data_IF_605132645956
#
_entry.id   IF_605132645956
#
_cell.length_a   1.000
_cell.length_b   1.000
_cell.length_c   1.000
_cell.angle_alpha   90.00
_cell.angle_beta   90.00
_cell.angle_gamma   90.00
#
_symmetry.space_group_name_H-M   'P 1'
#
loop_
_entity.id
_entity.type
_entity.pdbx_description
1 polymer ?
#
# COMPACT_ATOMS: atom_id res chain seq x y z
N UNK A 1 20.40 -28.70 53.68
CA UNK A 1 19.15 -28.92 52.66
C UNK A 1 19.86 -28.69 51.30
N UNK A 2 20.28 -29.99 50.79
CA UNK A 2 21.11 -29.95 49.22
C UNK A 2 20.11 -29.96 48.74
N UNK A 3 19.90 -28.88 47.90
CA UNK A 3 18.88 -28.69 46.28
C UNK A 3 19.68 -29.41 45.14
N UNK A 4 19.77 -30.49 44.81
CA UNK A 4 19.89 -31.20 43.36
C UNK A 4 20.62 -30.18 42.33
N UNK A 5 21.34 -29.45 42.28
CA UNK A 5 22.31 -29.15 40.71
C UNK A 5 21.26 -29.65 39.57
N UNK A 6 20.99 -31.18 39.17
CA UNK A 6 20.25 -31.33 38.16
C UNK A 6 19.00 -30.98 37.99
N UNK A 7 18.20 -30.44 38.63
CA UNK A 7 16.88 -29.67 38.81
C UNK A 7 17.01 -28.36 37.94
N UNK A 8 18.22 -27.56 38.46
CA UNK A 8 19.04 -26.26 37.56
C UNK A 8 18.67 -26.00 36.32
N UNK A 9 19.47 -27.36 36.00
CA UNK A 9 20.15 -27.77 34.50
C UNK A 9 18.85 -27.97 33.57
N UNK A 10 17.87 -28.61 34.13
CA UNK A 10 16.39 -28.95 33.41
C UNK A 10 15.89 -27.58 33.48
N UNK A 11 15.56 -26.87 34.42
CA UNK A 11 15.04 -25.65 34.01
C UNK A 11 15.42 -24.70 32.97
N UNK A 12 17.28 -24.71 32.76
CA UNK A 12 17.73 -23.53 31.92
C UNK A 12 17.50 -23.87 30.47
N UNK A 13 17.67 -25.25 30.13
CA UNK A 13 17.31 -25.81 29.08
C UNK A 13 15.97 -25.85 28.57
N UNK A 14 15.01 -25.98 29.06
CA UNK A 14 13.04 -25.24 28.94
C UNK A 14 13.00 -24.01 28.55
N UNK A 15 13.85 -23.18 29.55
CA UNK A 15 13.94 -21.68 29.26
C UNK A 15 14.38 -21.30 27.98
N UNK A 16 15.54 -21.75 27.86
CA UNK A 16 16.57 -21.71 26.33
C UNK A 16 15.43 -22.15 24.82
N UNK A 17 15.44 -23.42 25.35
CA UNK A 17 14.21 -23.41 24.10
C UNK A 17 12.68 -23.01 23.97
N UNK A 18 12.19 -22.21 24.74
CA UNK A 18 11.16 -21.26 24.67
C UNK A 18 11.02 -19.78 24.11
N UNK A 19 12.64 -19.46 24.28
CA UNK A 19 12.91 -18.21 23.23
C UNK A 19 13.09 -18.27 21.87
N UNK A 20 13.53 -19.46 21.41
CA UNK A 20 14.00 -19.36 19.98
C UNK A 20 12.21 -19.83 18.61
N UNK A 21 11.35 -19.86 19.53
CA UNK A 21 9.88 -19.83 18.48
C UNK A 21 9.56 -18.56 18.44
N UNK A 22 9.75 -17.99 19.82
CA UNK A 22 9.12 -16.61 19.45
C UNK A 22 9.83 -15.49 18.59
N UNK A 23 10.82 -16.06 17.64
CA UNK A 23 11.55 -15.03 16.93
C UNK A 23 11.36 -15.27 15.79
N UNK A 24 10.56 -16.52 15.09
CA UNK A 24 10.26 -17.17 14.09
C UNK A 24 9.16 -16.13 13.35
N UNK A 25 7.60 -15.92 14.42
CA UNK A 25 6.84 -15.63 13.51
C UNK A 25 6.78 -13.96 13.12
N UNK A 26 7.70 -13.10 13.36
CA UNK A 26 7.56 -11.55 13.23
C UNK A 26 8.37 -11.61 11.41
N UNK A 27 9.17 -12.82 10.99
CA UNK A 27 9.62 -12.62 9.68
C UNK A 27 8.63 -13.33 8.60
N UNK A 28 7.62 -14.59 9.08
CA UNK A 28 6.43 -14.75 8.44
C UNK A 28 5.73 -13.87 7.99
N UNK A 29 5.34 -12.75 9.05
CA UNK A 29 4.29 -11.43 9.09
C UNK A 29 4.62 -10.70 7.62
N UNK A 30 6.32 -10.56 8.24
CA UNK A 30 7.14 -9.45 7.21
C UNK A 30 6.95 -9.71 5.87
N UNK A 31 7.22 -11.20 5.91
CA UNK A 31 6.98 -11.57 4.35
C UNK A 31 5.55 -11.67 3.75
N UNK A 32 4.36 -12.32 4.05
CA UNK A 32 3.33 -12.17 4.03
C UNK A 32 3.20 -10.81 3.16
N UNK A 33 3.23 -9.71 4.19
CA UNK A 33 3.12 -8.09 4.36
C UNK A 33 3.54 -8.12 2.85
N UNK A 34 5.50 -8.50 2.72
CA UNK A 34 5.65 -8.00 1.12
C UNK A 34 5.22 -8.34 -0.37
N UNK A 35 4.73 -9.85 -0.05
CA UNK A 35 3.90 -10.65 -0.52
C UNK A 35 2.74 -10.08 -1.02
N UNK A 36 1.79 -9.37 -0.29
CA UNK A 36 0.55 -8.59 -0.63
C UNK A 36 0.85 -7.31 -0.85
N UNK A 37 2.04 -6.41 -0.35
CA UNK A 37 2.10 -5.37 -1.18
C UNK A 37 2.66 -5.69 -2.69
N UNK A 38 3.29 -6.85 -3.09
CA UNK A 38 3.51 -6.57 -4.27
C UNK A 38 2.30 -6.81 -4.98
N UNK A 39 1.50 -8.09 -4.63
CA UNK A 39 0.52 -8.44 -5.53
C UNK A 39 -0.77 -7.28 -5.90
N UNK A 40 -0.41 -6.31 -4.87
CA UNK A 40 -1.37 -4.73 -5.03
C UNK A 40 -1.04 -4.11 -6.05
N UNK A 41 0.45 -3.99 -5.95
CA UNK A 41 1.26 -3.41 -7.17
C UNK A 41 1.09 -4.05 -8.45
N UNK A 42 1.26 -5.57 -8.39
CA UNK A 42 0.98 -6.32 -10.05
C UNK A 42 -0.34 -6.05 -10.04
N UNK A 43 -1.38 -6.35 -9.73
CA UNK A 43 -2.74 -6.45 -10.15
C UNK A 43 -3.39 -5.12 -10.53
N UNK A 44 -2.26 -3.36 -9.80
CA UNK A 44 -2.62 -2.80 -10.38
C UNK A 44 -1.99 -2.47 -11.91
N UNK A 45 -0.61 -2.78 -11.58
CA UNK A 45 0.07 -2.95 -13.71
C UNK A 45 -0.61 -3.42 -14.16
N UNK A 46 -1.48 -5.04 -13.83
CA UNK A 46 -1.97 -5.75 -14.97
C UNK A 46 -3.29 -4.89 -15.72
N UNK A 47 -3.45 -3.65 -15.63
CA UNK A 47 -4.73 -3.01 -15.79
C UNK A 47 -4.02 -2.01 -16.73
N UNK A 48 -2.93 -1.92 -16.54
CA UNK A 48 -2.28 -0.65 -17.65
C UNK A 48 -2.33 -0.85 -18.93
N UNK A 49 -2.78 0.96 -19.41
CA UNK A 49 -3.35 0.73 -20.52
C UNK A 49 -5.09 0.71 -20.42
N UNK A 50 -5.75 0.19 -19.53
CA UNK A 50 -7.26 0.54 -19.48
C UNK A 50 -7.64 2.01 -19.37
N UNK A 51 -8.72 2.63 -20.64
CA UNK A 51 -9.03 3.33 -20.56
C UNK A 51 -9.95 4.32 -19.38
N UNK A 52 -9.82 5.21 -19.47
CA UNK A 52 -10.57 5.65 -17.94
C UNK A 52 -11.97 5.69 -18.26
N UNK A 53 -12.87 5.52 -17.32
CA UNK A 53 -13.99 5.51 -17.42
C UNK A 53 -14.88 5.80 -15.89
N UNK A 54 -15.17 7.14 -15.85
CA UNK A 54 -16.15 7.56 -14.28
C UNK A 54 -16.90 6.12 -13.99
N UNK A 55 -16.96 6.15 -12.70
CA UNK A 55 -17.82 4.79 -12.52
C UNK A 55 -17.24 3.02 -12.87
N UNK A 56 -16.32 3.41 -13.51
CA UNK A 56 -15.96 2.29 -14.24
C UNK A 56 -15.02 1.66 -13.50
N UNK A 57 -15.02 -0.40 -13.43
CA UNK A 57 -14.33 -1.22 -12.41
C UNK A 57 -13.72 -2.57 -13.13
N UNK A 58 -13.42 -1.96 -14.87
CA UNK A 58 -13.15 -3.42 -15.79
C UNK A 58 -12.09 -2.78 -17.08
N UNK A 59 -11.71 -4.06 -17.43
CA UNK A 59 -11.00 -3.62 -18.30
C UNK A 59 -11.88 -2.77 -19.63
N UNK A 60 -12.65 -2.39 -20.14
CA UNK A 60 -13.02 -1.85 -21.02
C UNK A 60 -13.35 -0.47 -20.22
N UNK A 61 -13.25 0.03 -19.22
CA UNK A 61 -12.11 1.61 -18.65
C UNK A 61 -13.34 1.14 -17.41
N UNK A 62 -11.97 2.24 -16.26
CA UNK A 62 -12.06 2.31 -15.07
C UNK A 62 -11.38 3.85 -14.70
N UNK A 63 -11.69 3.66 -13.06
CA UNK A 63 -11.59 5.43 -12.79
C UNK A 63 -10.70 4.97 -11.85
N UNK A 64 -9.98 6.18 -11.36
CA UNK A 64 -8.47 6.13 -10.11
C UNK A 64 -8.84 5.31 -8.58
N UNK A 65 -10.37 5.34 -8.31
CA UNK A 65 -10.70 4.89 -7.19
C UNK A 65 -11.01 3.19 -7.58
N UNK A 66 -11.49 3.06 -8.89
CA UNK A 66 -11.81 1.74 -9.11
C UNK A 66 -10.38 0.66 -8.84
N UNK A 67 -9.30 1.28 -9.46
CA UNK A 67 -7.86 0.80 -9.70
C UNK A 67 -7.52 0.33 -8.19
N UNK A 68 -7.69 1.46 -7.13
CA UNK A 68 -7.64 1.65 -5.91
C UNK A 68 -7.71 -0.19 -5.13
N UNK A 69 -9.12 -0.06 -5.32
CA UNK A 69 -10.29 -0.98 -4.91
C UNK A 69 -9.72 -2.02 -5.15
N UNK A 70 -9.96 -2.53 -6.74
CA UNK A 70 -9.58 -3.44 -7.03
C UNK A 70 -7.96 -4.26 -6.64
N UNK A 71 -7.12 -3.53 -7.23
CA UNK A 71 -6.08 -3.84 -6.26
C UNK A 71 -5.55 -4.09 -4.74
N UNK A 72 -6.44 -3.62 -4.18
CA UNK A 72 -6.32 -4.11 -2.83
C UNK A 72 -7.05 -5.19 -2.62
N UNK A 73 -8.71 -5.23 -2.81
CA UNK A 73 -9.43 -6.56 -2.96
C UNK A 73 -8.69 -7.68 -3.90
N UNK A 74 -7.16 -7.89 -4.11
CA UNK A 74 -7.20 -8.62 -5.03
C UNK A 74 -6.06 -9.56 -3.36
N UNK A 75 -5.40 -9.02 -2.39
CA UNK A 75 -5.30 -9.49 -1.39
C UNK A 75 -5.72 -9.21 -0.26
N UNK A 76 -7.55 -9.47 -0.57
CA UNK A 76 -8.42 -9.81 0.63
C UNK A 76 -9.06 -7.98 1.34
N UNK A 77 -8.14 -7.54 1.12
CA UNK A 77 -8.29 -6.11 1.92
C UNK A 77 -9.76 -5.30 0.92
N UNK A 78 -10.48 -4.74 1.36
CA UNK A 78 -11.81 -4.58 0.77
C UNK A 78 -11.67 -2.61 1.21
N UNK A 79 -11.69 -1.62 0.29
CA UNK A 79 -11.19 -0.22 0.61
C UNK A 79 -12.31 0.09 0.05
N UNK A 80 -13.24 1.22 0.45
CA UNK A 80 -14.39 1.94 0.08
C UNK A 80 -14.35 2.04 -1.45
N UNK A 81 -15.50 2.46 -2.39
CA UNK A 81 -15.27 2.83 -3.83
C UNK A 81 -14.99 3.54 -3.93
N UNK A 82 -15.21 4.82 -3.26
CA UNK A 82 -14.67 6.64 -3.19
C UNK A 82 -13.18 7.14 -2.93
N UNK A 83 -12.75 7.38 -3.82
CA UNK A 83 -11.32 8.24 -3.51
C UNK A 83 -11.17 8.86 -2.27
N UNK A 84 -12.23 9.75 -2.22
CA UNK A 84 -11.81 10.49 -0.69
C UNK A 84 -12.73 9.68 0.54
N UNK A 85 -12.95 8.47 0.17
CA UNK A 85 -13.49 7.82 1.39
C UNK A 85 -12.06 7.17 1.73
N UNK A 86 -11.48 6.32 0.62
CA UNK A 86 -10.25 5.75 0.71
C UNK A 86 -8.84 6.47 1.45
N UNK A 87 -8.66 8.43 1.13
CA UNK A 87 -8.32 8.58 1.83
C UNK A 87 -8.03 8.95 3.07
N UNK A 88 -9.22 8.16 3.99
CA UNK A 88 -9.40 7.92 5.38
C UNK A 88 -9.05 6.81 6.03
N UNK A 89 -8.56 5.98 5.33
CA UNK A 89 -8.75 4.41 5.58
C UNK A 89 -6.88 4.37 6.01
N UNK A 90 -6.51 3.86 7.04
CA UNK A 90 -5.24 3.42 7.32
C UNK A 90 -4.34 4.62 7.73
N UNK A 91 -3.10 4.16 7.84
CA UNK A 91 -2.08 5.40 8.76
C UNK A 91 -1.88 6.46 7.57
N UNK A 92 -1.21 7.40 7.90
CA UNK A 92 -1.28 8.96 7.46
C UNK A 92 0.50 9.11 6.95
N UNK A 93 0.37 9.07 5.94
CA UNK A 93 2.12 8.80 5.78
C UNK A 93 2.38 10.00 5.07
N UNK A 94 3.59 10.84 5.56
CA UNK A 94 4.26 11.77 4.56
C UNK A 94 5.17 11.40 3.36
N UNK A 95 4.97 12.87 2.36
CA UNK A 95 5.81 12.14 1.48
C UNK A 95 6.66 11.99 1.52
N UNK A 96 7.67 12.30 2.24
CA UNK A 96 8.95 11.90 2.68
C UNK A 96 9.17 10.45 2.78
N UNK A 97 7.98 9.37 3.46
CA UNK A 97 8.36 8.07 4.23
C UNK A 97 7.45 7.71 2.91
N UNK A 98 7.10 8.20 2.19
CA UNK A 98 6.45 6.93 0.94
C UNK A 98 7.24 5.41 0.72
N UNK A 99 6.42 4.44 0.58
CA UNK A 99 6.81 3.23 0.14
C UNK A 99 5.81 2.68 -0.70
N UNK A 100 6.24 1.88 -1.46
CA UNK A 100 5.80 0.81 -2.34
C UNK A 100 4.45 0.09 -1.90
N UNK A 101 3.55 0.41 -2.32
CA UNK A 101 1.87 -0.16 -1.84
C UNK A 101 0.95 1.58 -1.34
N UNK A 102 2.21 2.32 -0.97
CA UNK A 102 1.37 3.52 0.01
C UNK A 102 -0.02 3.92 -1.29
N UNK A 103 -1.05 4.09 -0.87
CA UNK A 103 -2.09 5.20 -2.09
C UNK A 103 -2.15 7.00 -1.82
N UNK A 104 -1.83 7.32 -2.55
CA UNK A 104 -1.34 8.64 -2.95
C UNK A 104 -2.39 9.64 -3.54
N UNK A 105 -3.12 10.72 -2.59
CA UNK A 105 -4.03 11.12 -2.85
C UNK A 105 -4.08 12.66 -3.30
N UNK A 106 -4.54 12.84 -4.36
CA UNK A 106 -4.69 14.20 -5.33
C UNK A 106 -5.82 14.83 -5.53
N UNK A 107 -5.85 16.49 -5.78
CA UNK A 107 -6.84 17.49 -6.25
C UNK A 107 -7.06 18.13 -7.39
N UNK A 108 -7.01 17.65 -7.84
CA UNK A 108 -6.97 17.66 -9.93
C UNK A 108 -8.18 18.14 -10.27
N UNK A 109 -9.27 18.71 -9.58
CA UNK A 109 -10.65 19.51 -10.22
C UNK A 109 -10.05 20.36 -9.76
N UNK A 110 -11.40 22.00 -9.39
CA UNK A 110 -11.12 22.84 -9.17
C UNK A 110 -10.80 23.42 -7.83
N UNK A 111 -11.57 22.36 -6.92
CA UNK A 111 -11.52 22.51 -5.28
C UNK A 111 -10.46 22.51 -5.11
N UNK A 112 -9.42 23.32 -4.62
CA UNK A 112 -8.03 22.97 -4.04
C UNK A 112 -8.22 21.93 -2.75
N UNK A 113 -6.94 21.00 -2.19
CA UNK A 113 -7.48 20.07 -0.84
C UNK A 113 -8.56 19.28 -0.81
N UNK A 114 -9.54 19.20 -1.83
CA UNK A 114 -10.34 17.83 -1.96
C UNK A 114 -9.73 17.18 -2.40
N UNK A 115 -9.88 15.78 -2.06
CA UNK A 115 -9.46 14.58 -3.21
C UNK A 115 -10.29 14.13 -4.30
N UNK A 116 -10.12 14.32 -5.56
CA UNK A 116 -10.48 13.89 -6.17
C UNK A 116 -9.65 12.73 -7.39
N UNK A 117 -9.24 12.33 -6.96
CA UNK A 117 -8.08 11.49 -7.76
C UNK A 117 -6.81 10.93 -6.61
N UNK A 118 -6.99 9.64 -7.33
CA UNK A 118 -5.72 8.51 -6.10
C UNK A 118 -5.19 7.40 -7.06
N UNK A 119 -3.90 6.81 -6.46
CA UNK A 119 -3.34 6.19 -7.14
C UNK A 119 -1.89 5.45 -5.95
N UNK A 120 -1.46 4.32 -6.42
CA UNK A 120 -0.62 3.49 -5.75
C UNK A 120 0.53 4.00 -6.21
N UNK A 121 1.43 3.62 -5.06
CA UNK A 121 3.03 3.86 -5.26
C UNK A 121 3.22 2.56 -5.62
N UNK A 122 4.09 2.49 -7.04
CA UNK A 122 4.68 1.43 -7.51
C UNK A 122 6.04 1.26 -6.76
N UNK A 123 7.17 2.24 -7.30
CA UNK A 123 8.58 2.16 -6.54
C UNK A 123 8.94 3.91 -6.40
N UNK A 124 9.83 3.38 -5.42
CA UNK A 124 10.46 5.12 -4.69
C UNK A 124 12.10 5.01 -5.24
N UNK A 125 12.63 5.53 -5.97
CA UNK A 125 14.27 6.22 -6.07
C UNK A 125 14.59 7.08 -5.48
N UNK A 126 15.70 7.39 -4.89
CA UNK A 126 16.31 8.75 -4.44
C UNK A 126 15.50 9.74 -5.32
N UNK A 127 14.96 10.63 -5.00
CA UNK A 127 13.87 11.93 -5.49
C UNK A 127 12.97 12.00 -6.33
N UNK A 128 12.81 10.61 -6.62
CA UNK A 128 11.59 10.60 -7.53
C UNK A 128 11.02 8.69 -6.77
N UNK A 129 9.36 9.39 -6.74
CA UNK A 129 8.23 8.10 -6.70
C UNK A 129 7.42 8.16 -7.33
N UNK A 130 7.08 7.14 -8.00
CA UNK A 130 6.59 6.93 -8.93
C UNK A 130 4.93 5.83 -8.29
N UNK A 131 4.14 6.34 -9.23
CA UNK A 131 2.59 5.74 -8.86
C UNK A 131 1.62 5.70 -10.38
N UNK A 132 0.91 4.42 -9.93
CA UNK A 132 0.06 4.36 -11.08
C UNK A 132 -1.00 4.69 -10.59
N UNK A 133 -2.26 4.93 -11.74
CA UNK A 133 -3.27 5.76 -11.47
C UNK A 133 -3.78 5.05 -12.84
N UNK A 134 -5.19 5.69 -12.91
CA UNK A 134 -6.21 5.77 -13.99
C UNK A 134 -6.06 7.60 -14.14
N UNK A 135 -5.54 7.86 -15.28
CA UNK A 135 -5.40 9.25 -15.84
C UNK A 135 -6.91 9.24 -16.86
N UNK A 136 -7.54 10.54 -16.40
CA UNK A 136 -8.89 10.83 -17.63
C UNK A 136 -8.24 10.61 -18.74
N UNK A 137 -6.48 10.89 -19.72
CA UNK A 137 -6.72 11.05 -21.23
C UNK A 137 -5.85 10.19 -21.46
N UNK A 138 -5.11 9.27 -20.71
CA UNK A 138 -4.47 8.04 -20.87
C UNK A 138 -4.24 6.96 -19.99
N UNK A 139 -5.41 6.92 -19.82
CA UNK A 139 -6.03 5.34 -19.44
C UNK A 139 -5.17 5.15 -18.09
N UNK A 140 -5.40 4.09 -17.42
CA UNK A 140 -4.27 3.28 -16.77
C UNK A 140 -2.82 3.84 -17.31
N UNK A 141 -1.96 4.46 -16.20
CA UNK A 141 -0.68 4.67 -16.24
C UNK A 141 0.52 4.87 -14.98
N UNK A 142 1.60 5.18 -15.53
CA UNK A 142 2.58 5.79 -14.39
C UNK A 142 3.25 6.78 -14.63
N UNK A 143 3.05 7.53 -13.58
CA UNK A 143 3.70 9.15 -13.46
C UNK A 143 4.39 9.13 -11.89
N UNK A 144 5.03 10.46 -12.21
CA UNK A 144 5.92 10.45 -10.84
C UNK A 144 5.51 11.50 -9.85
N UNK A 145 4.95 11.86 -8.42
CA UNK A 145 4.89 12.24 -7.38
C UNK A 145 5.91 13.81 -7.61
N UNK A 146 6.63 13.83 -8.18
CA UNK A 146 7.62 15.08 -8.63
C UNK A 146 7.73 15.95 -9.55
N UNK A 147 6.45 15.66 -10.51
CA UNK A 147 6.62 16.49 -11.57
C UNK A 147 5.67 17.48 -11.17
N UNK A 148 5.64 18.81 -11.76
CA UNK A 148 5.40 19.94 -11.63
C UNK A 148 3.69 19.93 -11.64
N UNK A 149 3.20 18.50 -12.03
CA UNK A 149 1.55 18.53 -12.09
C UNK A 149 1.34 17.72 -10.87
N UNK A 150 1.33 16.70 -10.93
CA UNK A 150 1.48 15.81 -9.66
C UNK A 150 1.96 16.49 -7.99
N UNK A 151 2.85 17.42 -7.98
CA UNK A 151 3.60 17.78 -6.91
C UNK A 151 2.48 19.13 -6.43
N UNK A 152 2.00 19.90 -7.21
CA UNK A 152 1.04 20.79 -7.07
C UNK A 152 -0.48 20.57 -6.74
N UNK A 153 -1.04 19.46 -7.20
CA UNK A 153 -2.27 18.71 -6.77
C UNK A 153 -1.84 17.45 -5.63
N UNK A 154 -0.97 17.01 -5.02
CA UNK A 154 -0.67 16.64 -3.71
C UNK A 154 -1.84 17.13 -2.77
N UNK A 155 -2.12 16.30 -1.90
CA UNK A 155 -3.14 16.04 -1.16
C UNK A 155 -2.51 15.20 0.60
N UNK A 156 -2.53 13.88 0.31
CA UNK A 156 -2.11 13.28 1.15
C UNK A 156 -1.98 11.99 0.70
N UNK A 157 -1.09 10.84 1.95
CA UNK A 157 -0.94 9.78 1.58
C UNK A 157 -1.42 8.83 2.58
N UNK A 158 -2.17 6.83 1.98
CA UNK A 158 -2.50 5.91 3.60
C UNK A 158 -1.67 5.33 3.38
N UNK A 159 -1.23 4.47 4.21
CA UNK A 159 -0.57 3.07 4.36
C UNK A 159 -1.92 2.06 5.19
N UNK A 160 -2.26 1.07 4.22
CA UNK A 160 -3.20 0.53 4.36
C UNK A 160 -2.63 -0.40 5.48
N UNK A 161 -1.85 -1.60 5.13
CA UNK A 161 -1.21 -2.53 6.15
C UNK A 161 0.18 -2.26 6.02
#
# INVERSE_FOLDING_TARGET
MHINSAVKIRCYLLMFGLSLILLGSCSSARKMRQQNIQQVVDTAKSFQGTPYRYGGSSRAGMDCSALVYLSFRSVGVTLPRVSADQSRIGKRVSRRKLKKGDVVFFATGKRRRRVTHAGIVTEKRPGRTYFIHASTSLGVTEDHIQSKYWSRRWVRARRIF
#
